data_IF_318005040260
#
_entry.id   IF_318005040260
#
_cell.length_a   1.000
_cell.length_b   1.000
_cell.length_c   1.000
_cell.angle_alpha   90.00
_cell.angle_beta   90.00
_cell.angle_gamma   90.00
#
_symmetry.space_group_name_H-M   'P 1'
#
loop_
_entity.id
_entity.type
_entity.pdbx_description
1 polymer ?
#
# COMPACT_ATOMS: atom_id res chain seq x y z
N UNK A 1 19.79 8.02 -0.18
CA UNK A 1 19.38 6.79 -0.50
C UNK A 1 18.27 6.78 -0.71
N UNK A 2 17.34 6.63 -1.67
CA UNK A 2 15.49 6.71 -1.85
C UNK A 2 14.84 5.40 -1.12
N UNK A 3 14.11 5.95 -0.21
CA UNK A 3 13.09 4.73 1.14
C UNK A 3 12.04 4.30 -0.44
N UNK A 4 11.69 2.76 0.88
CA UNK A 4 11.72 1.99 -1.01
C UNK A 4 10.00 1.29 0.37
N UNK A 5 9.41 1.70 -0.16
CA UNK A 5 7.79 0.95 -0.28
C UNK A 5 7.17 -0.33 -1.08
N UNK A 6 7.32 -0.99 -0.31
CA UNK A 6 6.43 -2.71 -1.37
C UNK A 6 4.75 -2.42 -0.94
N UNK A 7 4.18 -2.73 -1.90
CA UNK A 7 2.91 -2.39 -1.55
C UNK A 7 2.20 -4.37 -2.01
N UNK A 8 1.57 -5.31 -1.30
CA UNK A 8 0.65 -5.82 -2.11
C UNK A 8 -0.65 -6.01 -1.75
N UNK A 9 -1.03 -6.34 -3.05
CA UNK A 9 -2.46 -6.27 -3.44
C UNK A 9 -3.10 -7.72 -4.30
N UNK A 10 -4.40 -7.86 -4.11
CA UNK A 10 -4.99 -8.40 -4.80
C UNK A 10 -5.16 -7.99 -6.36
N UNK A 11 -5.89 -7.06 -6.14
CA UNK A 11 -6.40 -6.03 -7.03
C UNK A 11 -5.95 -4.86 -7.33
N UNK A 12 -5.78 -4.11 -8.55
CA UNK A 12 -5.19 -2.84 -9.02
C UNK A 12 -6.26 -1.90 -8.63
N UNK A 13 -7.72 -2.23 -8.90
CA UNK A 13 -8.62 -1.36 -8.57
C UNK A 13 -8.83 -1.00 -6.95
N UNK A 14 -8.30 -1.72 -6.44
CA UNK A 14 -8.43 -1.59 -4.76
C UNK A 14 -7.44 -0.51 -4.84
N UNK A 15 -6.18 -1.02 -4.85
CA UNK A 15 -5.04 -0.43 -4.43
C UNK A 15 -5.46 1.44 -4.62
N UNK A 16 -5.77 1.72 -5.96
CA UNK A 16 -6.21 3.16 -6.06
C UNK A 16 -7.35 3.64 -5.42
N UNK A 17 -8.06 2.87 -5.06
CA UNK A 17 -9.59 3.18 -4.43
C UNK A 17 -9.25 3.73 -3.13
N UNK A 18 -8.32 2.76 -2.76
CA UNK A 18 -7.82 3.10 -0.97
C UNK A 18 -6.29 3.63 -0.58
N UNK A 19 -5.36 3.47 -1.42
CA UNK A 19 -4.40 4.22 -1.41
C UNK A 19 -3.64 4.92 -2.87
N UNK A 20 -4.21 5.16 -3.52
CA UNK A 20 -4.07 5.69 -4.55
C UNK A 20 -3.46 6.83 -4.65
N UNK A 21 -3.59 8.26 -3.81
CA UNK A 21 -3.52 9.18 -3.02
C UNK A 21 -1.80 9.47 -2.81
N UNK A 22 -1.77 8.57 -1.44
CA UNK A 22 -0.74 8.46 -0.33
C UNK A 22 0.11 7.48 -1.49
N UNK A 23 -0.48 6.44 -2.20
CA UNK A 23 1.20 5.80 -2.85
C UNK A 23 1.53 6.94 -3.96
N UNK A 24 0.86 8.34 -5.01
CA UNK A 24 1.32 9.00 -5.54
C UNK A 24 2.07 9.95 -4.59
N UNK A 25 1.84 10.70 -3.84
CA UNK A 25 2.33 11.45 -2.97
C UNK A 25 3.55 10.99 -1.95
N UNK A 26 3.85 9.72 -1.85
CA UNK A 26 5.26 9.29 -1.31
C UNK A 26 6.19 9.07 -2.97
N UNK A 27 5.57 8.37 -4.10
CA UNK A 27 6.53 8.44 -5.38
C UNK A 27 6.49 10.20 -5.69
N UNK A 28 6.21 11.03 -5.90
CA UNK A 28 6.09 12.18 -5.63
C UNK A 28 7.03 12.59 -5.35
N UNK A 29 7.34 12.37 -3.14
CA UNK A 29 8.28 12.71 -2.70
C UNK A 29 9.77 11.87 -3.15
N UNK A 30 9.95 11.06 -4.03
CA UNK A 30 10.81 10.46 -4.76
C UNK A 30 11.00 8.60 -4.27
N UNK A 31 9.99 8.40 -3.31
CA UNK A 31 9.85 6.92 -2.79
C UNK A 31 10.27 6.15 -3.89
N UNK A 32 10.53 5.12 -3.81
CA UNK A 32 10.56 3.72 -4.70
C UNK A 32 9.82 3.08 -4.29
N UNK A 33 8.45 3.34 -4.82
CA UNK A 33 7.21 2.64 -4.72
C UNK A 33 6.73 1.09 -6.02
N UNK A 34 6.65 0.21 -5.22
CA UNK A 34 6.43 -1.26 -5.91
C UNK A 34 4.89 -1.65 -5.42
N UNK A 35 4.45 -1.88 -6.53
CA UNK A 35 3.19 -2.69 -5.86
C UNK A 35 3.42 -4.62 -6.78
N UNK A 36 3.29 -5.31 -6.00
CA UNK A 36 3.18 -6.57 -5.77
C UNK A 36 2.11 -6.95 -5.60
N UNK A 37 1.30 -7.68 -6.96
CA UNK A 37 0.41 -8.44 -7.43
C UNK A 37 0.01 -9.68 -7.38
N UNK A 38 -1.26 -10.31 -6.33
CA UNK A 38 -0.83 -11.74 -5.98
C UNK A 38 -1.39 -12.57 -7.41
N UNK A 39 -1.84 -11.70 -8.09
CA UNK A 39 -3.02 -12.31 -9.73
C UNK A 39 -2.15 -11.21 -10.55
N UNK A 40 -1.45 -11.09 -11.15
CA UNK A 40 -0.59 -10.44 -12.38
C UNK A 40 -0.75 -11.50 -13.68
N UNK A 41 -2.21 -11.30 -14.28
CA UNK A 41 -2.42 -12.04 -15.22
C UNK A 41 -2.23 -11.14 -16.63
N UNK A 42 -1.64 -11.50 -17.45
CA UNK A 42 -1.11 -11.14 -19.08
C UNK A 42 -2.19 -9.72 -19.44
N UNK A 43 -3.66 -9.67 -18.96
CA UNK A 43 -4.14 -8.93 -19.42
C UNK A 43 -5.28 -7.67 -18.38
N UNK A 44 -3.99 -7.87 -17.01
CA UNK A 44 -4.63 -6.87 -16.12
C UNK A 44 -4.15 -5.16 -16.56
N UNK A 45 -5.19 -4.62 -16.96
CA UNK A 45 -4.98 -3.04 -16.55
C UNK A 45 -4.39 -2.40 -15.86
N UNK A 46 -2.77 -2.07 -16.66
CA UNK A 46 -2.10 -1.70 -15.24
C UNK A 46 -1.92 -0.15 -15.70
N UNK A 47 -2.78 0.85 -16.53
CA UNK A 47 -2.72 2.18 -16.55
C UNK A 47 -2.90 2.54 -15.42
N UNK A 48 -4.00 2.27 -14.34
CA UNK A 48 -4.13 3.04 -12.98
C UNK A 48 -2.94 3.07 -12.39
N UNK A 49 -2.25 2.32 -12.18
CA UNK A 49 -1.12 1.87 -11.44
C UNK A 49 0.06 3.54 -11.93
N UNK A 50 0.15 3.18 -13.11
CA UNK A 50 1.29 4.25 -14.26
C UNK A 50 0.88 5.66 -14.12
N UNK A 51 -0.39 5.61 -13.92
CA UNK A 51 -0.87 7.33 -13.51
C UNK A 51 -1.05 7.92 -12.15
N UNK A 52 -0.69 6.80 -11.20
CA UNK A 52 -0.34 7.39 -9.42
C UNK A 52 1.57 7.24 -9.97
N UNK A 53 2.19 7.13 -10.90
CA UNK A 53 3.48 6.49 -10.92
C UNK A 53 4.29 5.55 -10.05
N UNK A 54 3.41 4.20 -9.61
CA UNK A 54 4.00 2.97 -9.34
C UNK A 54 4.35 2.32 -10.26
N UNK A 55 5.59 1.80 -9.79
CA UNK A 55 5.96 0.21 -10.17
C UNK A 55 5.08 -0.88 -9.87
N UNK A 56 5.18 -2.18 -10.61
CA UNK A 56 3.98 -3.08 -10.65
C UNK A 56 5.19 -4.24 -10.91
N UNK A 57 4.80 -5.53 -10.14
CA UNK A 57 5.72 -6.67 -10.29
C UNK A 57 4.42 -7.45 -9.78
N UNK A 58 5.44 -8.79 -10.21
CA UNK A 58 4.12 -10.01 -9.87
C UNK A 58 4.38 -10.33 -8.22
N UNK A 59 3.78 -10.83 -7.23
CA UNK A 59 4.10 -11.38 -6.04
C UNK A 59 5.12 -12.43 -6.14
N UNK A 60 4.65 -13.84 -7.02
CA UNK A 60 5.02 -15.07 -6.78
C UNK A 60 6.52 -14.70 -7.25
N UNK A 61 6.58 -14.47 -8.05
CA UNK A 61 8.24 -13.87 -9.11
C UNK A 61 9.00 -13.25 -8.08
N UNK A 62 8.73 -12.35 -7.27
CA UNK A 62 9.14 -11.68 -6.08
C UNK A 62 9.31 -12.58 -4.94
N UNK A 63 8.87 -13.67 -4.33
CA UNK A 63 8.83 -13.92 -3.66
C UNK A 63 10.33 -15.31 -3.75
N UNK A 64 10.11 -15.81 -5.36
CA UNK A 64 10.82 -16.67 -5.43
C UNK A 64 12.58 -16.21 -5.70
N UNK A 65 12.50 -14.60 -5.59
CA UNK A 65 13.64 -14.13 -5.28
C UNK A 65 14.15 -13.12 -4.14
N UNK A 66 13.05 -13.37 -2.81
CA UNK A 66 13.40 -12.31 -1.88
C UNK A 66 14.47 -12.47 -1.06
N UNK A 67 15.33 -12.96 -0.91
CA UNK A 67 16.86 -13.72 -0.57
C UNK A 67 17.77 -12.63 -0.80
N UNK A 68 17.67 -11.95 -1.96
CA UNK A 68 18.67 -11.67 -2.27
C UNK A 68 18.25 -9.74 -2.19
N UNK A 69 17.41 -9.39 -1.80
CA UNK A 69 16.75 -8.15 -2.00
C UNK A 69 16.71 -7.48 -0.23
N UNK A 70 17.42 -6.42 -0.60
CA UNK A 70 17.65 -5.51 0.06
C UNK A 70 15.78 -5.27 1.34
N UNK A 71 15.24 -5.30 2.49
CA UNK A 71 14.50 -5.45 2.77
C UNK A 71 14.21 -3.78 2.86
N UNK A 72 12.12 -3.61 2.49
CA UNK A 72 11.84 -2.25 2.23
C UNK A 72 12.06 -1.54 3.33
N UNK A 73 11.38 0.12 4.11
CA UNK A 73 11.52 0.93 4.82
C UNK A 73 10.62 0.40 5.12
N UNK A 74 9.06 0.30 4.52
CA UNK A 74 7.64 0.48 4.67
C UNK A 74 7.45 -0.78 3.80
N UNK A 75 6.54 -1.72 4.00
CA UNK A 75 5.36 -2.69 3.83
C UNK A 75 4.04 -1.99 3.72
N UNK A 76 3.10 -2.00 2.82
CA UNK A 76 1.77 -1.70 3.12
C UNK A 76 1.03 -3.29 2.31
N UNK A 77 -0.14 -3.27 2.65
CA UNK A 77 -0.80 -4.58 2.40
C UNK A 77 -2.26 -4.32 1.89
N UNK A 78 -2.72 -5.04 1.15
CA UNK A 78 -4.78 -5.28 1.43
C UNK A 78 -4.74 -6.10 2.36
N UNK A 79 -6.16 -5.77 3.36
CA UNK A 79 -6.19 -6.50 5.00
C UNK A 79 -7.01 -7.88 4.35
N UNK A 80 -7.35 -7.70 3.28
CA UNK A 80 -8.07 -8.78 3.18
C UNK A 80 -7.53 -10.27 2.67
N UNK A 81 -6.24 -9.92 2.19
CA UNK A 81 -5.13 -10.38 1.57
C UNK A 81 -4.71 -11.54 3.19
N UNK A 82 -4.33 -10.83 4.43
CA UNK A 82 -4.14 -11.68 5.28
C UNK A 82 -5.28 -12.59 5.53
N UNK A 83 -6.32 -12.81 5.31
CA UNK A 83 -7.43 -13.56 5.69
C UNK A 83 -6.71 -14.32 4.78
N UNK A 84 -6.54 -14.40 3.22
CA UNK A 84 -6.77 -15.06 1.73
C UNK A 84 -5.14 -15.98 1.61
N UNK A 85 -4.40 -15.02 1.57
CA UNK A 85 -3.09 -15.84 1.41
C UNK A 85 -1.98 -15.73 2.67
N UNK A 86 -1.43 -16.74 2.91
CA UNK A 86 -0.94 -17.31 4.07
C UNK A 86 0.35 -16.82 3.98
N UNK A 87 1.16 -16.74 3.02
CA UNK A 87 2.51 -16.25 2.44
C UNK A 87 2.67 -14.44 2.41
N UNK A 88 1.41 -13.82 2.45
CA UNK A 88 1.50 -12.42 2.84
C UNK A 88 1.10 -12.65 4.21
N UNK A 89 0.38 -12.94 5.20
CA UNK A 89 -0.17 -13.02 6.21
C UNK A 89 1.12 -13.25 7.06
N UNK A 90 2.12 -14.60 6.87
CA UNK A 90 3.76 -14.98 7.37
C UNK A 90 4.64 -13.50 7.21
N UNK A 91 4.24 -12.76 6.03
CA UNK A 91 5.46 -11.58 5.56
C UNK A 91 4.93 -10.86 6.53
N UNK A 92 3.84 -10.61 6.38
CA UNK A 92 3.40 -8.70 7.08
C UNK A 92 3.70 -8.64 9.05
N UNK A 93 3.00 -10.06 9.21
CA UNK A 93 3.29 -10.29 10.77
C UNK A 93 5.02 -10.62 10.85
N UNK A 94 5.97 -11.01 10.35
CA UNK A 94 7.19 -11.26 10.03
C UNK A 94 7.31 -9.20 10.49
N UNK A 95 7.86 -8.83 9.22
CA UNK A 95 7.86 -6.87 9.71
C UNK A 95 7.18 -6.53 10.32
N UNK A 96 6.21 -6.69 11.20
CA UNK A 96 5.74 -6.60 12.38
C UNK A 96 6.49 -6.68 13.75
N UNK A 97 7.12 -8.20 13.56
CA UNK A 97 7.92 -8.78 14.49
C UNK A 97 9.01 -7.40 15.06
N UNK A 98 9.51 -7.62 13.89
CA UNK A 98 10.86 -7.20 13.36
C UNK A 98 11.16 -5.51 13.83
N UNK A 99 10.18 -4.81 14.06
CA UNK A 99 10.20 -3.48 14.34
C UNK A 99 10.91 -2.22 13.73
N UNK A 100 11.51 -2.72 12.72
CA UNK A 100 12.04 -1.97 12.05
C UNK A 100 11.42 -1.48 10.15
N UNK A 101 10.63 -2.38 10.11
CA UNK A 101 9.16 -1.54 8.72
C UNK A 101 8.34 -1.14 9.18
N UNK A 102 7.78 -0.21 8.89
CA UNK A 102 6.48 0.27 8.70
C UNK A 102 5.50 -0.72 8.38
N UNK A 103 4.99 -0.69 8.65
CA UNK A 103 3.53 -1.72 8.13
C UNK A 103 2.53 -1.19 8.30
N UNK A 104 2.04 -0.63 7.18
CA UNK A 104 0.43 -0.01 6.68
C UNK A 104 -0.52 -1.37 6.03
N UNK A 105 -1.57 -1.01 6.75
CA UNK A 105 -2.57 -1.94 6.16
C UNK A 105 -4.01 -1.10 5.64
N UNK A 106 -4.93 -1.59 4.57
CA UNK A 106 -5.90 -0.55 3.62
C UNK A 106 -7.10 -2.13 3.58
N UNK A 107 -8.16 -1.52 3.89
CA UNK A 107 -9.61 -2.20 3.57
C UNK A 107 -10.21 -2.19 4.39
N UNK A 108 -11.51 -2.54 4.98
CA UNK A 108 -12.18 -2.68 6.20
C UNK A 108 -12.41 -3.97 6.93
N UNK A 109 -11.70 -5.08 6.38
CA UNK A 109 -11.78 -6.22 6.68
C UNK A 109 -10.36 -6.49 7.40
N UNK A 110 -10.44 -6.72 8.97
CA UNK A 110 -9.02 -6.39 9.52
C UNK A 110 -8.84 -7.86 10.56
N UNK A 111 -7.81 -8.70 10.48
CA UNK A 111 -7.31 -9.99 11.58
C UNK A 111 -8.08 -9.70 12.91
N UNK A 112 -8.54 -10.05 13.90
CA UNK A 112 -8.71 -9.75 15.35
C UNK A 112 -6.82 -9.89 15.82
N UNK A 113 -6.26 -10.76 15.24
CA UNK A 113 -4.56 -10.49 15.82
C UNK A 113 -3.87 -9.17 16.15
N UNK A 114 -4.26 -8.67 15.00
CA UNK A 114 -3.79 -6.97 14.79
C UNK A 114 -4.50 -5.73 15.61
N UNK A 115 -5.67 -6.11 16.38
CA UNK A 115 -6.68 -5.11 17.12
C UNK A 115 -5.56 -4.26 18.01
N UNK A 116 -4.69 -5.21 18.36
CA UNK A 116 -4.20 -4.46 19.49
C UNK A 116 -2.49 -3.99 19.46
N UNK A 117 -2.09 -3.97 18.03
CA UNK A 117 -0.82 -3.42 17.81
C UNK A 117 -0.55 -2.67 16.47
N UNK A 118 -1.75 -2.45 15.73
CA UNK A 118 -2.17 -1.16 14.90
C UNK A 118 -3.16 -0.18 15.01
N UNK A 119 -2.20 1.21 14.85
CA UNK A 119 -3.40 1.99 15.55
C UNK A 119 -4.07 2.57 13.72
N UNK A 120 -4.85 3.28 13.94
CA UNK A 120 -5.90 3.90 12.72
C UNK A 120 -5.34 5.33 12.72
N UNK A 121 -4.51 5.40 11.52
CA UNK A 121 -3.91 6.27 10.72
C UNK A 121 -4.19 6.96 9.63
N UNK A 122 -4.22 8.06 8.47
CA UNK A 122 -4.91 8.91 8.13
C UNK A 122 -3.27 9.47 7.03
N UNK A 123 -3.55 9.99 5.86
CA UNK A 123 -3.24 10.39 4.81
C UNK A 123 -3.93 11.60 4.34
N UNK A 124 -3.45 12.71 4.39
CA UNK A 124 -4.50 13.88 4.30
C UNK A 124 -3.52 14.17 2.32
N UNK A 125 -4.15 13.84 1.83
CA UNK A 125 -4.20 13.74 -0.22
C UNK A 125 -3.42 15.07 -1.10
N UNK A 126 -2.55 15.30 -1.05
CA UNK A 126 -2.27 16.58 -2.24
C UNK A 126 -3.16 16.73 -2.98
N UNK A 127 -3.31 17.90 -3.27
CA UNK A 127 -4.37 18.45 -4.64
C UNK A 127 -3.57 17.12 -6.24
N UNK A 128 -2.37 17.02 -6.11
CA UNK A 128 -2.20 16.46 -7.25
C UNK A 128 -2.25 15.24 -6.96
N UNK A 129 -2.35 14.26 -5.99
CA UNK A 129 -3.10 13.01 -5.78
C UNK A 129 -4.19 13.21 -5.78
N UNK A 130 -5.00 13.74 -5.47
CA UNK A 130 -6.57 14.19 -5.68
C UNK A 130 -7.12 13.47 -7.46
N UNK A 131 -5.87 14.80 -8.00
CA UNK A 131 -6.32 14.96 -9.41
C UNK A 131 -5.93 13.32 -10.14
N UNK A 132 -4.61 12.98 -9.42
CA UNK A 132 -4.07 11.68 -10.46
C UNK A 132 -4.77 10.29 -9.73
N UNK A 133 -5.17 10.38 -8.69
CA UNK A 133 -6.41 9.40 -8.23
C UNK A 133 -7.51 9.79 -9.06
N UNK A 134 -7.97 10.57 -9.01
CA UNK A 134 -9.04 10.71 -10.41
C UNK A 134 -9.39 9.91 -11.64
N UNK A 135 -7.75 10.47 -11.88
CA UNK A 135 -7.58 9.57 -13.46
C UNK A 135 -6.87 8.34 -13.61
N UNK A 136 -7.09 7.82 -12.45
CA UNK A 136 -6.42 6.56 -12.24
C UNK A 136 -7.98 5.36 -11.75
N UNK A 137 -8.61 6.26 -11.45
CA UNK A 137 -10.17 5.91 -11.13
C UNK A 137 -11.01 5.68 -12.54
N UNK A 138 -10.68 6.53 -13.32
CA UNK A 138 -11.40 6.68 -14.41
C UNK A 138 -10.93 5.68 -15.41
N UNK A 139 -9.14 5.63 -15.52
CA UNK A 139 -8.96 4.78 -16.21
C UNK A 139 -9.37 2.95 -15.72
N UNK A 140 -9.43 2.88 -14.19
CA UNK A 140 -10.16 2.22 -13.91
C UNK A 140 -11.54 1.45 -13.64
N UNK A 141 -12.13 2.17 -14.70
CA UNK A 141 -13.40 2.48 -15.26
C UNK A 141 -14.45 2.73 -13.65
N UNK A 142 -14.06 2.97 -13.16
CA UNK A 142 -14.79 3.44 -11.59
C UNK A 142 -14.93 5.39 -11.34
N UNK A 143 -15.31 5.72 -12.39
CA UNK A 143 -15.36 7.45 -12.99
C UNK A 143 -15.96 8.42 -11.81
N UNK A 144 -16.79 7.66 -11.18
CA UNK A 144 -17.76 8.21 -10.25
C UNK A 144 -17.74 7.90 -9.04
N UNK A 145 -16.57 7.29 -8.69
CA UNK A 145 -15.66 7.14 -6.96
C UNK A 145 -15.76 8.78 -6.88
N UNK A 146 -16.35 8.98 -5.14
CA UNK A 146 -16.17 9.97 -4.85
C UNK A 146 -14.67 9.94 -3.98
N UNK A 147 -13.71 11.31 -4.01
CA UNK A 147 -12.73 10.80 -3.85
C UNK A 147 -12.40 11.83 -2.28
N UNK A 148 -12.31 11.44 -1.58
CA UNK A 148 -11.54 12.46 -0.23
C UNK A 148 -10.69 12.65 -0.04
N UNK A 149 -10.66 13.91 0.97
CA UNK A 149 -9.28 14.50 0.99
C UNK A 149 -8.48 13.61 1.99
N UNK A 150 -8.86 12.80 2.43
CA UNK A 150 -7.96 11.83 3.26
C UNK A 150 -8.49 10.12 2.78
N UNK A 151 -7.25 9.08 2.89
CA UNK A 151 -7.17 8.44 3.12
C UNK A 151 -6.77 7.62 4.10
N UNK A 152 -7.75 6.15 4.82
CA UNK A 152 -7.46 5.92 6.07
C UNK A 152 -6.70 4.38 6.11
N UNK A 153 -6.10 3.94 7.23
CA UNK A 153 -4.94 3.19 7.14
C UNK A 153 -5.18 2.64 8.40
N UNK A 154 -4.48 1.15 8.76
CA UNK A 154 -3.90 0.98 10.24
C UNK A 154 -2.43 0.59 9.95
N UNK A 155 -1.46 0.92 11.27
CA UNK A 155 -0.16 0.99 10.87
C UNK A 155 0.44 0.73 12.28
N UNK A 156 0.96 -0.48 12.01
CA UNK A 156 1.72 -0.75 13.50
C UNK A 156 2.75 -0.11 13.83
N UNK A 157 1.91 -0.11 15.13
CA UNK A 157 2.26 0.86 16.50
C UNK A 157 4.34 1.40 16.58
N UNK A 158 4.82 1.77 15.77
CA UNK A 158 6.06 2.28 15.54
C UNK A 158 5.81 3.43 17.43
N UNK A 159 7.05 2.80 18.00
CA UNK A 159 7.54 3.87 18.79
C UNK A 159 8.41 5.03 18.08
N UNK A 160 8.50 5.28 16.87
CA UNK A 160 8.45 6.16 16.46
C UNK A 160 7.82 6.76 14.98
N UNK A 161 7.88 8.19 14.60
CA UNK A 161 6.91 8.64 13.59
C UNK A 161 6.95 7.52 12.48
N UNK A 162 5.84 7.85 11.40
CA UNK A 162 6.10 7.63 10.04
C UNK A 162 7.30 8.04 9.33
N UNK A 163 8.14 6.67 8.86
CA UNK A 163 9.46 6.87 7.89
C UNK A 163 9.12 8.55 7.07
N UNK A 164 8.15 8.76 6.68
CA UNK A 164 7.87 9.73 5.94
C UNK A 164 6.61 11.35 6.52
N UNK A 165 6.57 11.33 7.90
CA UNK A 165 5.44 11.93 8.69
C UNK A 165 4.19 12.51 8.26
N UNK A 166 4.03 11.44 6.96
CA UNK A 166 2.97 11.79 6.34
C UNK A 166 1.56 10.89 6.65
N UNK A 167 1.85 9.94 7.89
CA UNK A 167 1.09 9.24 8.09
C UNK A 167 0.45 9.96 9.69
N UNK A 168 -0.93 10.25 9.71
CA UNK A 168 -0.93 11.27 10.98
C UNK A 168 -1.96 10.01 11.79
N UNK A 169 -2.16 9.97 13.44
CA UNK A 169 -2.98 9.10 13.72
C UNK A 169 -4.61 10.08 13.30
N UNK A 170 -6.05 9.05 13.07
CA UNK A 170 -6.99 9.04 12.47
C UNK A 170 -7.79 9.47 14.17
N UNK A 171 -8.87 10.72 14.52
CA UNK A 171 -8.94 11.13 16.06
C UNK A 171 -10.42 10.36 16.33
#
# INVERSE_FOLDING_TARGET
>A
MRYRLDVVASSVVDVVRFAGGWLFDRSMAGWDVTVLLTDLADHSDLRPLQIIGVRTLDLDRTLESVDDRPRPQALAAAADLLGCDSRVRQGVLQALDHGVTEVTLWGDTWPAELDGSVGLVQHRLSMAAQTFKAKALAAAAMPEYSIGHTENFRSGLLACPSVAADLVPAG
#
